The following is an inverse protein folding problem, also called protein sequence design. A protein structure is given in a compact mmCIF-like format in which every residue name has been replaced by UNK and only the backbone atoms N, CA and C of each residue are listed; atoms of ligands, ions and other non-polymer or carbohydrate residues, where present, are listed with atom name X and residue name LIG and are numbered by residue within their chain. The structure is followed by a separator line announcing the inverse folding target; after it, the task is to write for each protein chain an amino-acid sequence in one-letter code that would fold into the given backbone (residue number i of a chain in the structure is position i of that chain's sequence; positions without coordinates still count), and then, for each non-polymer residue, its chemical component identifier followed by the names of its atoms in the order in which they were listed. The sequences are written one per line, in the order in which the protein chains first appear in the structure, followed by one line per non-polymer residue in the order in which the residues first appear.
data_IF_800036700732
#
_entry.id   IF_800036700732
#
_cell.length_a   1.000
_cell.length_b   1.000
_cell.length_c   1.000
_cell.angle_alpha   90.00
_cell.angle_beta   90.00
_cell.angle_gamma   90.00
#
_symmetry.space_group_name_H-M   'P 1'
#
loop_
_entity.id
_entity.type
_entity.pdbx_description
1 polymer ?
#
# COMPACT_ATOMS: atom_id res chain seq x y z
N UNK A 1 41.99 -42.91 -16.72
CA UNK A 1 40.54 -43.00 -15.83
C UNK A 1 40.67 -41.69 -15.27
N UNK A 2 39.35 -41.07 -15.22
CA UNK A 2 38.66 -39.16 -15.38
C UNK A 2 38.18 -39.49 -13.92
N UNK A 3 38.90 -38.53 -13.29
CA UNK A 3 38.12 -38.18 -11.70
C UNK A 3 37.12 -37.05 -12.06
N UNK A 4 36.01 -37.45 -11.14
CA UNK A 4 34.71 -36.23 -11.23
C UNK A 4 34.94 -35.58 -10.96
N UNK A 5 34.44 -33.89 -11.40
CA UNK A 5 34.55 -32.48 -10.80
C UNK A 5 32.92 -32.36 -9.91
N UNK A 6 33.11 -32.76 -9.13
CA UNK A 6 32.26 -32.66 -7.98
C UNK A 6 31.37 -30.90 -8.23
N UNK A 7 30.14 -30.53 -9.15
CA UNK A 7 29.33 -29.63 -8.87
C UNK A 7 29.17 -29.11 -7.63
N UNK A 8 29.52 -28.18 -6.74
CA UNK A 8 29.14 -27.50 -5.70
C UNK A 8 27.96 -26.67 -5.79
N UNK A 9 27.08 -27.45 -5.67
CA UNK A 9 25.24 -26.91 -6.21
C UNK A 9 25.80 -25.33 -4.99
N UNK A 10 25.85 -24.55 -5.78
CA UNK A 10 25.52 -23.10 -5.09
C UNK A 10 24.50 -22.61 -4.85
N UNK A 11 23.87 -23.23 -3.15
CA UNK A 11 22.47 -22.35 -2.97
C UNK A 11 22.02 -21.27 -3.01
N UNK A 12 21.84 -20.80 -3.80
CA UNK A 12 20.92 -19.72 -3.88
C UNK A 12 19.61 -19.58 -3.19
N UNK A 13 19.98 -19.74 -1.81
CA UNK A 13 18.86 -19.27 -0.43
C UNK A 13 19.55 -18.27 0.42
N UNK A 14 19.63 -16.97 -0.31
CA UNK A 14 19.67 -15.80 0.75
C UNK A 14 18.74 -15.55 1.29
N UNK A 15 19.32 -15.39 2.89
CA UNK A 15 18.62 -15.81 3.97
C UNK A 15 17.53 -14.66 4.21
N UNK A 16 16.01 -14.57 3.85
CA UNK A 16 15.12 -13.79 4.25
C UNK A 16 15.22 -12.63 5.54
N UNK A 17 16.09 -12.73 6.38
CA UNK A 17 16.33 -12.42 7.72
C UNK A 17 16.97 -11.07 7.44
N UNK A 18 17.44 -10.52 5.69
CA UNK A 18 17.89 -9.25 5.76
C UNK A 18 16.94 -8.20 5.20
N UNK A 19 15.65 -8.82 4.32
CA UNK A 19 14.43 -8.11 4.50
C UNK A 19 13.40 -7.86 5.73
N UNK A 20 13.73 -8.88 6.39
CA UNK A 20 12.90 -8.81 7.27
C UNK A 20 13.10 -7.75 8.49
N UNK A 21 14.66 -7.16 8.55
CA UNK A 21 14.78 -6.09 10.13
C UNK A 21 14.48 -4.69 9.06
N UNK A 22 14.99 -4.75 7.64
CA UNK A 22 14.81 -3.49 7.22
C UNK A 22 13.31 -3.38 7.06
N UNK A 23 12.61 -4.30 6.90
CA UNK A 23 11.42 -3.88 6.63
C UNK A 23 10.84 -3.34 7.89
N UNK A 24 11.14 -4.09 9.18
CA UNK A 24 10.55 -3.87 10.63
C UNK A 24 11.12 -2.29 11.42
N UNK A 25 11.79 -2.07 10.53
CA UNK A 25 12.58 -0.58 10.85
C UNK A 25 11.89 0.15 9.82
N UNK A 26 11.31 -0.24 8.53
CA UNK A 26 10.53 0.82 7.79
C UNK A 26 9.11 1.09 8.16
N UNK A 27 8.73 0.30 8.87
CA UNK A 27 7.45 0.26 9.65
C UNK A 27 7.68 1.04 10.76
N UNK A 28 8.73 0.85 11.73
CA UNK A 28 9.13 1.57 13.18
C UNK A 28 8.88 2.77 12.62
N UNK A 29 9.36 3.07 11.79
CA UNK A 29 9.59 4.79 11.03
C UNK A 29 8.06 5.72 11.23
N UNK A 30 7.09 4.96 10.05
CA UNK A 30 5.62 5.45 10.19
C UNK A 30 4.71 5.55 11.86
N UNK A 31 5.09 4.47 12.59
CA UNK A 31 4.47 4.20 14.05
C UNK A 31 4.69 5.52 14.89
N UNK A 32 6.51 5.43 14.67
CA UNK A 32 6.98 6.48 15.84
C UNK A 32 6.14 7.73 15.43
N UNK A 33 5.99 8.05 14.31
CA UNK A 33 5.23 9.44 13.70
C UNK A 33 3.53 9.24 14.60
N UNK A 34 3.39 8.48 14.32
CA UNK A 34 2.02 8.23 14.87
C UNK A 34 1.73 8.37 16.28
N UNK A 35 2.30 7.71 16.65
CA UNK A 35 2.91 7.93 18.41
C UNK A 35 3.15 9.22 18.68
N UNK A 36 4.29 9.93 18.13
CA UNK A 36 4.26 10.93 18.41
C UNK A 36 3.12 12.19 18.64
N UNK A 37 2.61 12.08 17.03
CA UNK A 37 2.00 13.05 17.03
C UNK A 37 0.19 12.51 17.64
N UNK A 38 -0.26 11.61 18.69
CA UNK A 38 -0.84 11.05 19.17
C UNK A 38 -0.88 11.88 20.44
N UNK A 39 0.45 11.35 21.10
CA UNK A 39 0.77 12.05 22.03
C UNK A 39 0.98 13.72 22.79
N UNK A 40 1.45 14.22 21.39
CA UNK A 40 1.38 15.49 21.32
C UNK A 40 -0.32 16.10 21.18
N UNK A 41 -1.16 15.39 20.69
CA UNK A 41 -2.49 15.97 20.38
C UNK A 41 -3.30 15.84 21.73
N UNK A 42 -2.92 14.42 22.24
CA UNK A 42 -3.49 14.28 23.95
C UNK A 42 -3.14 15.63 24.55
N UNK A 43 -1.76 15.89 24.74
CA UNK A 43 -1.09 17.12 25.37
C UNK A 43 -2.29 18.40 25.03
N UNK A 44 -2.23 18.44 23.73
CA UNK A 44 -2.77 19.93 23.42
C UNK A 44 -4.31 19.57 23.85
N UNK A 45 -5.05 18.07 23.64
CA UNK A 45 -6.05 18.12 24.36
C UNK A 45 -6.33 18.70 25.58
N UNK A 46 -5.36 18.29 26.40
CA UNK A 46 -5.59 18.56 28.06
C UNK A 46 -5.70 20.37 27.79
N UNK A 47 -4.58 20.48 27.56
CA UNK A 47 -4.44 22.08 27.48
C UNK A 47 -5.43 23.26 27.00
N UNK A 48 -6.19 22.12 26.11
CA UNK A 48 -7.51 22.73 25.68
C UNK A 48 -8.54 22.98 26.45
N UNK A 49 -8.70 21.95 27.14
CA UNK A 49 -9.62 21.22 28.25
C UNK A 49 -9.51 21.93 29.57
N UNK A 50 -8.40 22.20 30.09
CA UNK A 50 -7.90 22.92 30.96
C UNK A 50 -7.96 24.58 30.66
N UNK A 51 -7.64 25.09 29.82
CA UNK A 51 -8.32 26.83 29.53
C UNK A 51 -9.58 27.20 29.52
N UNK A 52 -10.26 25.74 29.14
CA UNK A 52 -11.59 26.18 29.13
C UNK A 52 -12.50 25.69 30.64
N UNK A 53 -11.69 25.33 31.56
CA UNK A 53 -12.20 25.46 32.91
C UNK A 53 -11.75 26.75 33.23
N UNK A 54 -11.12 27.33 33.13
CA UNK A 54 -10.56 28.46 33.11
C UNK A 54 -11.91 29.57 33.35
N UNK A 55 -11.58 30.29 35.20
CA UNK A 55 -12.54 31.36 35.00
C UNK A 55 -12.95 32.33 33.92
N UNK A 56 -11.63 32.96 33.47
CA UNK A 56 -11.31 33.92 32.25
C UNK A 56 -10.50 33.08 31.10
N UNK A 57 -11.24 32.61 30.08
CA UNK A 57 -11.01 32.27 28.70
C UNK A 57 -10.19 32.96 28.12
N UNK A 58 -8.96 32.45 27.88
CA UNK A 58 -8.27 32.81 26.46
C UNK A 58 -8.31 32.23 25.19
N UNK A 59 -9.92 32.91 24.48
CA UNK A 59 -10.25 32.02 23.16
C UNK A 59 -9.05 32.53 21.77
N UNK A 60 -8.19 33.07 22.04
CA UNK A 60 -7.07 33.51 21.05
C UNK A 60 -6.14 31.57 21.02
N UNK A 61 -5.77 31.69 22.55
CA UNK A 61 -4.78 30.11 22.79
C UNK A 61 -5.90 28.98 22.76
N UNK A 62 -7.46 29.02 22.93
CA UNK A 62 -8.06 27.82 22.70
C UNK A 62 -7.97 27.68 20.86
N UNK A 63 -8.03 28.77 20.04
CA UNK A 63 -8.19 28.96 18.82
C UNK A 63 -6.73 28.21 18.17
N UNK A 64 -5.18 28.83 18.81
CA UNK A 64 -4.13 28.19 18.50
C UNK A 64 -4.65 26.35 18.92
N UNK A 65 -4.73 25.74 19.78
CA UNK A 65 -4.94 24.63 20.69
C UNK A 65 -5.58 23.77 19.19
N UNK A 66 -6.53 24.37 19.37
CA UNK A 66 -7.63 23.84 18.08
C UNK A 66 -7.16 23.59 16.58
N UNK A 67 -6.49 24.43 16.50
CA UNK A 67 -5.27 24.69 14.89
C UNK A 67 -4.58 23.35 15.02
N UNK A 68 -3.54 23.35 15.68
CA UNK A 68 -2.83 22.56 16.25
C UNK A 68 -2.96 21.46 16.13
N UNK A 69 -4.01 21.01 16.92
CA UNK A 69 -4.97 19.34 17.18
C UNK A 69 -5.36 19.00 15.94
N UNK A 70 -6.32 20.23 14.73
CA UNK A 70 -6.48 20.11 13.22
C UNK A 70 -5.16 19.64 12.29
N UNK A 71 -4.44 20.31 12.56
CA UNK A 71 -2.77 19.77 12.03
C UNK A 71 -1.97 18.45 12.16
N UNK A 72 -2.36 17.69 13.31
CA UNK A 72 -1.88 16.85 13.85
C UNK A 72 -2.67 15.46 13.26
N UNK A 73 -3.96 15.62 13.34
CA UNK A 73 -4.88 14.32 12.88
C UNK A 73 -4.22 14.13 10.88
N UNK A 74 -4.28 15.12 10.26
CA UNK A 74 -4.19 14.71 8.93
C UNK A 74 -2.34 13.65 8.86
N UNK A 75 -1.70 14.36 9.67
CA UNK A 75 -0.24 13.76 9.93
C UNK A 75 -0.16 12.23 10.48
N UNK A 76 -1.27 11.99 11.39
CA UNK A 76 -1.48 10.85 11.78
C UNK A 76 -1.66 9.59 10.82
N UNK A 77 -3.01 10.07 10.12
CA UNK A 77 -3.45 9.85 9.12
C UNK A 77 -2.59 9.23 7.94
N UNK A 78 -1.69 10.02 7.48
CA UNK A 78 -0.36 10.26 6.60
C UNK A 78 0.36 8.83 7.22
N UNK A 79 0.81 8.82 8.43
CA UNK A 79 2.01 7.75 8.71
C UNK A 79 1.32 6.59 8.98
N UNK A 80 0.10 6.74 9.12
CA UNK A 80 -0.57 5.11 9.25
C UNK A 80 -0.99 4.73 7.78
N UNK A 81 -1.48 5.55 7.03
CA UNK A 81 -1.43 4.77 5.58
C UNK A 81 0.12 4.22 5.01
N UNK A 82 1.08 4.82 4.86
CA UNK A 82 2.31 4.46 5.17
C UNK A 82 2.74 3.22 5.61
N UNK A 83 2.40 2.89 6.84
CA UNK A 83 2.87 1.54 7.64
C UNK A 83 2.03 0.89 7.01
N UNK A 84 0.49 0.89 6.73
CA UNK A 84 -0.62 -0.29 5.92
C UNK A 84 -0.13 -0.50 4.66
N UNK A 85 0.48 0.16 3.91
CA UNK A 85 0.92 0.26 2.16
C UNK A 85 2.07 -0.65 2.47
N UNK A 86 3.38 -0.13 3.94
CA UNK A 86 4.42 -1.05 4.00
C UNK A 86 3.85 -2.43 3.83
N UNK A 87 3.32 -2.61 5.30
CA UNK A 87 2.94 -4.25 5.53
C UNK A 87 1.95 -5.08 4.63
N UNK A 88 1.18 -3.99 3.83
CA UNK A 88 0.41 -4.50 2.37
C UNK A 88 1.75 -5.24 1.58
N UNK A 89 2.79 -3.98 1.28
CA UNK A 89 3.51 -4.59 0.19
C UNK A 89 4.54 -6.00 0.74
N UNK A 90 4.82 -6.18 1.99
CA UNK A 90 5.41 -7.41 2.51
C UNK A 90 4.39 -8.43 2.65
N UNK A 91 3.33 -8.45 2.74
CA UNK A 91 2.09 -9.38 3.04
C UNK A 91 1.89 -9.77 1.35
N UNK A 92 2.10 -9.08 0.07
CA UNK A 92 1.95 -9.66 -1.17
C UNK A 92 3.03 -10.23 -1.46
N UNK A 93 4.19 -10.06 -0.88
CA UNK A 93 5.69 -10.29 -1.11
C UNK A 93 5.64 -12.03 0.11
N UNK A 94 5.23 -12.37 0.73
CA UNK A 94 5.00 -13.40 1.57
C UNK A 94 3.77 -14.28 1.68
N UNK A 95 2.78 -13.76 0.91
CA UNK A 95 2.01 -14.81 -0.11
C UNK A 95 2.43 -15.63 -1.43
N UNK A 96 3.30 -16.84 -0.69
CA UNK A 96 3.36 -18.00 -1.87
C UNK A 96 2.35 -17.90 -2.18
N UNK A 97 2.09 -17.40 -3.61
CA UNK A 97 1.28 -18.08 -4.86
C UNK A 97 1.58 -19.66 -4.32
N UNK A 98 1.51 -20.91 -5.06
CA UNK A 98 1.89 -21.71 -5.30
C UNK A 98 3.05 -21.98 -6.34
N UNK A 99 3.38 -21.08 -6.90
CA UNK A 99 4.09 -20.55 -8.27
C UNK A 99 3.87 -21.52 -9.24
N UNK A 100 2.88 -22.36 -9.28
CA UNK A 100 2.22 -23.58 -10.53
C UNK A 100 2.67 -22.29 -11.49
N UNK A 101 2.74 -22.52 -12.38
CA UNK A 101 2.59 -21.69 -13.58
C UNK A 101 1.44 -22.63 -14.56
N UNK A 102 0.26 -22.33 -14.78
CA UNK A 102 -1.01 -22.68 -15.74
C UNK A 102 -0.90 -22.12 -16.91
N UNK A 103 -1.35 -22.46 -17.92
CA UNK A 103 -2.11 -21.97 -19.11
C UNK A 103 -2.86 -21.22 -19.15
N UNK A 104 -2.62 -19.84 -18.95
CA UNK A 104 -3.78 -18.73 -18.84
C UNK A 104 -3.60 -17.41 -20.29
N UNK A 105 -5.13 -17.40 -20.27
CA UNK A 105 -5.54 -16.50 -21.48
C UNK A 105 -4.96 -15.19 -20.58
N UNK A 106 -4.29 -14.64 -21.08
CA UNK A 106 -4.18 -13.19 -20.62
C UNK A 106 -4.80 -12.02 -21.15
N UNK A 107 -5.32 -12.35 -22.14
CA UNK A 107 -6.74 -11.49 -22.52
C UNK A 107 -7.57 -11.03 -21.41
N UNK A 108 -7.96 -12.27 -21.50
CA UNK A 108 -9.31 -12.60 -20.43
C UNK A 108 -8.88 -11.95 -19.30
N UNK A 109 -7.88 -12.27 -18.41
CA UNK A 109 -7.25 -12.14 -17.19
C UNK A 109 -7.15 -10.47 -17.23
N UNK A 110 -6.36 -9.47 -18.17
CA UNK A 110 -6.39 -8.17 -18.19
C UNK A 110 -7.71 -7.93 -18.59
N UNK A 111 -8.71 -8.08 -19.22
CA UNK A 111 -9.57 -7.66 -18.75
C UNK A 111 -10.49 -7.39 -17.95
N UNK A 112 -10.46 -8.67 -16.96
CA UNK A 112 -11.40 -8.73 -16.07
C UNK A 112 -10.52 -8.19 -14.94
N UNK A 113 -9.08 -7.79 -14.60
CA UNK A 113 -8.76 -6.86 -13.95
C UNK A 113 -9.03 -5.67 -13.86
N UNK A 114 -8.70 -5.46 -15.35
CA UNK A 114 -8.86 -4.09 -15.86
C UNK A 114 -10.41 -3.29 -15.20
N UNK A 115 -11.61 -4.36 -15.66
CA UNK A 115 -13.23 -3.97 -15.04
C UNK A 115 -13.24 -3.77 -13.41
N UNK A 116 -12.65 -5.12 -12.60
CA UNK A 116 -12.89 -5.03 -10.89
C UNK A 116 -11.70 -4.00 -10.87
N UNK A 117 -10.58 -3.12 -11.51
CA UNK A 117 -9.91 -1.96 -10.72
C UNK A 117 -10.77 -0.52 -11.05
N UNK A 118 -11.47 -0.99 -11.96
CA UNK A 118 -12.30 0.35 -12.32
C UNK A 118 -13.33 0.62 -11.55
N UNK A 119 -14.59 -0.55 -11.38
CA UNK A 119 -15.20 -0.75 -10.69
C UNK A 119 -15.28 -0.55 -9.10
N UNK A 120 -13.82 -0.70 -8.75
CA UNK A 120 -13.28 -1.22 -7.28
C UNK A 120 -13.31 0.42 -7.21
N UNK A 121 -12.57 1.30 -8.17
CA UNK A 121 -12.88 3.04 -7.88
C UNK A 121 -14.19 3.42 -7.80
N UNK A 122 -14.77 3.23 -8.86
CA UNK A 122 -15.88 4.01 -8.40
C UNK A 122 -17.12 3.22 -7.64
N UNK A 123 -16.98 2.18 -7.10
CA UNK A 123 -17.72 2.22 -5.58
C UNK A 123 -17.23 3.22 -4.76
N UNK A 124 -16.49 3.76 -4.74
CA UNK A 124 -15.20 4.40 -3.48
C UNK A 124 -16.07 6.17 -4.09
N UNK A 125 -15.60 5.87 -5.38
CA UNK A 125 -16.08 7.27 -5.54
C UNK A 125 -16.95 7.50 -6.93
N UNK A 126 -18.40 7.89 -6.78
CA UNK A 126 -19.12 7.64 -7.60
C UNK A 126 -18.61 8.59 -8.74
N UNK A 127 -18.69 9.59 -8.83
CA UNK A 127 -17.94 10.30 -9.54
C UNK A 127 -17.05 9.78 -10.73
N UNK A 128 -16.27 9.28 -10.45
CA UNK A 128 -15.01 8.83 -11.26
C UNK A 128 -15.63 8.29 -12.10
N UNK A 129 -14.99 8.86 -13.76
CA UNK A 129 -15.43 8.14 -15.02
C UNK A 129 -14.08 8.22 -15.87
N UNK A 130 -13.52 7.26 -16.44
CA UNK A 130 -12.51 7.08 -17.32
C UNK A 130 -13.24 5.94 -18.65
N UNK A 131 -12.58 6.86 -19.49
CA UNK A 131 -13.20 5.75 -20.69
C UNK A 131 -11.88 4.61 -20.64
N UNK A 132 -12.04 3.24 -21.09
CA UNK A 132 -11.67 2.13 -20.66
C UNK A 132 -11.02 1.47 -22.34
N UNK A 133 -9.66 1.38 -23.10
CA UNK A 133 -9.82 1.28 -24.01
C UNK A 133 -8.73 0.52 -24.07
N UNK A 134 -9.24 -1.14 -24.88
CA UNK A 134 -8.10 -2.35 -24.63
C UNK A 134 -7.62 -2.52 -26.32
N UNK A 135 -6.66 -2.47 -26.51
CA UNK A 135 -5.76 -2.91 -27.71
C UNK A 135 -5.15 -4.34 -27.33
N UNK A 136 -5.95 -5.58 -27.57
CA UNK A 136 -5.60 -6.75 -27.14
C UNK A 136 -5.15 -7.72 -28.82
N UNK A 137 -3.94 -8.81 -28.58
CA UNK A 137 -3.72 -9.08 -29.83
C UNK A 137 -5.13 -10.51 -29.67
N UNK A 138 -5.99 -10.67 -30.77
CA UNK A 138 -6.98 -11.23 -31.43
C UNK A 138 -6.33 -13.12 -30.89
N UNK A 139 -5.33 -13.27 -31.01
CA UNK A 139 -5.01 -14.42 -31.41
C UNK A 139 -3.30 -14.97 -29.90
N UNK A 140 -3.87 -14.31 -28.99
CA UNK A 140 -2.62 -14.70 -28.24
C UNK A 140 -2.41 -16.00 -27.13
N UNK A 141 -1.45 -17.05 -27.23
CA UNK A 141 -2.09 -18.28 -27.38
C UNK A 141 -1.96 -17.68 -25.86
N UNK A 142 -2.49 -19.36 -25.02
CA UNK A 142 -1.99 -19.67 -23.79
C UNK A 142 -1.19 -19.49 -22.96
N UNK A 143 -0.36 -18.80 -21.67
CA UNK A 143 0.71 -18.60 -21.62
C UNK A 143 0.72 -19.15 -20.08
N UNK A 144 2.08 -19.63 -19.99
CA UNK A 144 2.20 -20.71 -18.81
C UNK A 144 2.52 -19.17 -17.55
N UNK A 145 1.89 -18.95 -16.93
CA UNK A 145 2.06 -17.90 -15.60
C UNK A 145 0.92 -17.98 -14.18
N UNK A 146 1.82 -17.49 -13.57
CA UNK A 146 0.74 -18.25 -12.42
C UNK A 146 -0.37 -16.92 -12.41
N UNK A 147 -1.50 -17.04 -12.50
CA UNK A 147 -2.80 -16.22 -12.92
C UNK A 147 -2.63 -15.05 -11.37
N UNK A 148 -2.71 -15.99 -10.60
CA UNK A 148 -2.92 -14.88 -9.46
C UNK A 148 -1.48 -13.21 -8.98
N UNK A 149 -0.26 -14.03 -9.17
CA UNK A 149 0.53 -13.04 -9.27
C UNK A 149 0.66 -12.05 -10.88
N UNK A 150 -0.01 -12.67 -11.88
CA UNK A 150 -0.46 -11.99 -12.90
C UNK A 150 -1.63 -10.43 -12.25
N UNK A 151 -2.59 -11.42 -12.17
CA UNK A 151 -3.50 -10.70 -11.62
C UNK A 151 -3.19 -9.53 -10.34
N UNK A 152 -2.51 -9.72 -9.38
CA UNK A 152 -2.21 -8.89 -8.41
C UNK A 152 -1.43 -7.72 -9.54
N UNK A 153 -0.59 -8.15 -10.41
CA UNK A 153 0.31 -7.16 -11.03
C UNK A 153 -0.64 -5.74 -11.69
N UNK A 154 -1.66 -6.63 -12.24
CA UNK A 154 -2.47 -6.24 -13.54
C UNK A 154 -3.13 -5.35 -12.52
N UNK A 155 -3.96 -5.37 -11.27
CA UNK A 155 -4.54 -4.51 -10.67
C UNK A 155 -4.23 -3.18 -9.92
N UNK A 156 -2.73 -3.87 -9.54
CA UNK A 156 -1.85 -2.82 -9.23
C UNK A 156 -1.51 -1.80 -9.99
N UNK A 157 -1.19 -2.15 -11.15
CA UNK A 157 -0.99 -1.19 -12.35
C UNK A 157 -2.38 -0.61 -12.66
N UNK A 158 -3.35 -1.33 -12.99
CA UNK A 158 -4.49 -0.58 -13.22
C UNK A 158 -5.17 0.96 -11.89
N UNK A 159 -5.30 0.27 -11.02
CA UNK A 159 -5.59 1.46 -10.05
C UNK A 159 -4.48 2.28 -9.63
N UNK A 160 -3.39 2.06 -10.02
CA UNK A 160 -2.42 3.38 -10.21
C UNK A 160 -2.64 4.43 -11.34
N UNK A 161 -2.63 3.64 -12.40
CA UNK A 161 -3.25 4.22 -13.76
C UNK A 161 -4.77 5.41 -13.65
N UNK A 162 -5.63 4.84 -12.68
CA UNK A 162 -6.95 5.18 -12.48
C UNK A 162 -6.63 6.85 -11.42
N UNK A 163 -5.94 6.21 -10.32
CA UNK A 163 -5.13 7.10 -9.49
C UNK A 163 -4.69 8.71 -10.18
N UNK A 164 -3.68 8.38 -11.41
CA UNK A 164 -3.05 9.11 -12.09
C UNK A 164 -3.81 9.64 -13.08
N UNK A 165 -4.85 9.26 -13.62
CA UNK A 165 -6.03 9.93 -14.19
C UNK A 165 -7.09 11.06 -13.43
N UNK A 166 -7.15 10.57 -12.28
CA UNK A 166 -8.36 11.07 -11.36
C UNK A 166 -7.64 12.49 -10.53
N UNK A 167 -6.20 12.30 -11.09
CA UNK A 167 -5.36 13.48 -10.23
C UNK A 167 -5.36 14.50 -11.34
N UNK A 168 -5.79 14.37 -12.37
CA UNK A 168 -5.83 15.69 -13.46
C UNK A 168 -6.73 16.95 -13.51
#
# INVERSE_FOLDING_TARGET
MPVPLSCTKISTSLPRSWLTAGIAHEIQNPLNFVNNFAEVSTELAQELAEERARPARNLSLEAELLGDLKQNLPKITQHGQRASSIVRGMLEHSRASTGERQPTDLNALADEYLRLAYHGLRAKDKTFNATLQTDLAAGLPALAVVPQDMGRVLLNLFTNAFYAVHRR
#
